data_IF_696530345788
#
_entry.id   IF_696530345788
#
_cell.length_a   1.000
_cell.length_b   1.000
_cell.length_c   1.000
_cell.angle_alpha   90.00
_cell.angle_beta   90.00
_cell.angle_gamma   90.00
#
_symmetry.space_group_name_H-M   'P 1'
#
loop_
_entity.id
_entity.type
_entity.pdbx_description
1 polymer ?
#
# COMPACT_ATOMS: atom_id res chain seq x y z
N UNK A 1 8.59 -49.24 -7.51
CA UNK A 1 8.52 -48.00 -7.70
C UNK A 1 9.69 -47.17 -6.76
N UNK A 2 10.48 -46.86 -6.19
CA UNK A 2 11.32 -46.33 -5.06
C UNK A 2 10.80 -44.98 -4.81
N UNK A 3 10.43 -44.65 -3.68
CA UNK A 3 9.98 -43.91 -3.07
C UNK A 3 10.87 -42.62 -2.41
N UNK A 4 10.62 -41.89 -3.44
CA UNK A 4 11.46 -40.70 -3.25
C UNK A 4 11.34 -39.73 -1.81
N UNK A 5 11.88 -40.20 -0.90
CA UNK A 5 11.85 -39.38 0.35
C UNK A 5 12.51 -37.60 -0.18
N UNK A 6 11.80 -37.02 -0.34
CA UNK A 6 12.27 -35.27 -0.19
C UNK A 6 13.14 -35.40 0.96
N UNK A 7 14.44 -35.36 1.64
CA UNK A 7 15.07 -35.20 2.31
C UNK A 7 15.32 -33.34 2.11
N UNK A 8 14.37 -33.00 2.79
CA UNK A 8 14.68 -31.33 2.79
C UNK A 8 15.73 -31.34 4.24
N UNK A 9 16.19 -30.49 3.24
CA UNK A 9 18.06 -30.22 3.92
C UNK A 9 17.56 -29.71 5.23
N UNK A 10 17.61 -29.94 6.73
CA UNK A 10 17.80 -29.36 7.76
C UNK A 10 18.14 -27.57 7.55
N UNK A 11 19.06 -27.37 6.96
CA UNK A 11 19.63 -26.36 7.44
C UNK A 11 18.99 -25.14 6.10
N UNK A 12 18.14 -25.87 5.18
CA UNK A 12 17.18 -24.84 4.03
C UNK A 12 16.39 -23.98 5.29
N UNK A 13 15.91 -22.43 5.02
CA UNK A 13 15.08 -21.93 5.70
C UNK A 13 13.53 -22.44 5.31
N UNK A 14 12.81 -22.66 5.34
CA UNK A 14 11.19 -23.08 5.03
C UNK A 14 11.19 -21.94 4.45
N UNK A 15 10.33 -22.50 3.14
CA UNK A 15 9.93 -21.64 1.69
C UNK A 15 9.53 -20.78 2.90
N UNK A 16 9.11 -19.17 2.48
CA UNK A 16 8.26 -18.44 3.11
C UNK A 16 7.16 -18.40 1.83
N UNK A 17 6.10 -19.22 2.91
CA UNK A 17 4.84 -19.07 2.27
C UNK A 17 4.20 -17.53 1.66
N UNK A 18 3.99 -17.71 0.11
CA UNK A 18 3.10 -16.66 -0.53
C UNK A 18 2.17 -16.33 -0.14
N UNK A 19 2.42 -14.66 0.20
CA UNK A 19 1.71 -13.67 0.54
C UNK A 19 0.07 -13.77 -0.07
N UNK A 20 -0.84 -14.54 -0.45
CA UNK A 20 -2.25 -14.46 -1.08
C UNK A 20 -2.49 -12.94 -1.08
N UNK A 21 -2.47 -11.72 -1.28
CA UNK A 21 -3.07 -10.76 -1.28
C UNK A 21 -3.36 -10.18 -2.61
N UNK A 22 -3.94 -11.07 -3.43
CA UNK A 22 -4.52 -10.55 -4.45
C UNK A 22 -6.18 -10.42 -4.26
N UNK A 23 -6.82 -10.68 -3.63
CA UNK A 23 -8.03 -10.20 -2.85
C UNK A 23 -8.03 -9.15 -2.45
N UNK A 24 -7.08 -9.34 -1.46
CA UNK A 24 -7.37 -7.91 -0.45
C UNK A 24 -6.58 -6.27 -1.30
N UNK A 25 -5.86 -6.88 -2.68
CA UNK A 25 -5.65 -5.73 -3.51
C UNK A 25 -6.86 -5.22 -4.48
N UNK A 26 -7.70 -6.83 -4.57
CA UNK A 26 -8.87 -6.63 -5.68
C UNK A 26 -9.91 -5.63 -5.14
N UNK A 27 -10.15 -5.24 -3.92
CA UNK A 27 -11.16 -4.88 -3.14
C UNK A 27 -10.52 -3.76 -2.83
N UNK A 28 -9.56 -3.93 -2.09
CA UNK A 28 -8.84 -2.42 -1.27
C UNK A 28 -8.24 -1.12 -2.26
N UNK A 29 -7.76 -2.11 -3.23
CA UNK A 29 -7.68 -0.10 -4.33
C UNK A 29 -9.19 0.11 -4.72
N UNK A 30 -9.94 -0.18 -5.08
CA UNK A 30 -11.02 0.12 -5.76
C UNK A 30 -11.70 1.14 -4.54
N UNK A 31 -11.92 0.18 -3.55
CA UNK A 31 -12.90 0.49 -2.06
C UNK A 31 -12.00 1.84 -1.52
N UNK A 32 -10.76 2.06 -1.61
CA UNK A 32 -10.11 3.53 -1.14
C UNK A 32 -9.92 4.70 -2.25
N UNK A 33 -9.81 3.96 -3.41
CA UNK A 33 -9.83 5.24 -4.13
C UNK A 33 -11.93 5.72 -4.37
N UNK A 34 -12.79 4.84 -3.98
CA UNK A 34 -14.34 5.35 -4.14
C UNK A 34 -14.25 6.40 -2.73
N UNK A 35 -13.44 5.52 -1.61
CA UNK A 35 -14.13 6.59 -0.51
C UNK A 35 -13.32 7.43 -0.73
N UNK A 36 -12.23 7.85 -1.27
CA UNK A 36 -11.48 8.84 -1.33
C UNK A 36 -12.24 9.90 -2.62
N UNK A 37 -12.89 9.38 -3.54
CA UNK A 37 -13.81 10.30 -4.14
C UNK A 37 -14.90 10.98 -3.38
N UNK A 38 -15.71 10.18 -2.59
CA UNK A 38 -16.42 10.39 -2.03
C UNK A 38 -16.82 11.39 -1.08
N UNK A 39 -15.46 11.22 -0.58
CA UNK A 39 -15.16 12.70 0.70
C UNK A 39 -14.90 13.96 0.26
N UNK A 40 -14.51 13.65 -0.92
CA UNK A 40 -14.08 14.88 -1.57
C UNK A 40 -14.82 15.61 -2.82
N UNK A 41 -15.96 14.90 -3.09
CA UNK A 41 -17.26 14.79 -4.49
C UNK A 41 -17.14 16.73 -4.93
N UNK A 42 -17.39 17.28 -3.53
CA UNK A 42 -17.38 18.42 -3.91
C UNK A 42 -16.52 19.59 -3.88
N UNK A 43 -15.41 19.18 -3.83
CA UNK A 43 -14.31 19.58 -4.39
C UNK A 43 -13.64 19.68 -6.07
N UNK A 44 -14.08 18.92 -6.66
CA UNK A 44 -14.57 18.89 -7.86
C UNK A 44 -15.42 19.42 -8.96
N UNK A 45 -16.13 20.28 -8.02
CA UNK A 45 -16.91 21.23 -8.82
C UNK A 45 -18.53 20.36 -9.83
N UNK A 46 -18.52 18.95 -9.45
CA UNK A 46 -19.11 18.34 -10.40
C UNK A 46 -18.73 18.16 -11.79
N UNK A 47 -17.76 18.38 -12.10
CA UNK A 47 -16.72 18.07 -13.49
C UNK A 47 -16.42 16.87 -13.22
N UNK A 48 -16.96 16.21 -14.17
CA UNK A 48 -16.85 15.06 -14.63
C UNK A 48 -15.64 14.64 -15.45
N UNK A 49 -14.62 15.76 -16.23
CA UNK A 49 -13.17 15.23 -16.67
C UNK A 49 -12.77 15.11 -15.27
N UNK A 50 -12.87 16.76 -14.15
CA UNK A 50 -11.96 16.44 -12.97
C UNK A 50 -11.78 15.16 -12.33
N UNK A 51 -12.85 14.81 -11.94
CA UNK A 51 -13.75 13.05 -11.24
C UNK A 51 -12.34 12.33 -12.05
N UNK A 52 -12.61 12.29 -13.57
CA UNK A 52 -11.71 10.71 -14.24
C UNK A 52 -10.49 11.20 -14.06
N UNK A 53 -9.88 12.26 -14.03
CA UNK A 53 -8.49 12.44 -13.98
C UNK A 53 -7.90 12.31 -12.60
N UNK A 54 -8.94 12.79 -11.85
CA UNK A 54 -8.36 12.26 -10.40
C UNK A 54 -8.08 10.90 -10.10
N UNK A 55 -9.32 10.10 -10.43
CA UNK A 55 -9.48 9.25 -10.00
C UNK A 55 -8.48 8.15 -10.87
N UNK A 56 -8.53 8.44 -11.95
CA UNK A 56 -7.02 7.50 -12.52
C UNK A 56 -5.67 7.86 -11.76
N UNK A 57 -5.61 8.79 -11.21
CA UNK A 57 -4.10 9.27 -10.71
C UNK A 57 -4.36 8.74 -9.12
N UNK A 58 -5.09 8.69 -8.33
CA UNK A 58 -5.60 8.30 -7.28
C UNK A 58 -5.35 6.24 -7.37
N UNK A 59 -5.85 5.91 -8.45
CA UNK A 59 -5.95 4.36 -8.47
C UNK A 59 -4.28 3.76 -8.57
N UNK A 60 -3.69 4.93 -9.62
CA UNK A 60 -1.98 4.72 -9.80
C UNK A 60 -1.12 4.91 -8.59
N UNK A 61 -1.47 6.26 -8.17
CA UNK A 61 -1.19 6.37 -6.72
C UNK A 61 -1.16 5.34 -5.63
N UNK A 62 -2.60 4.77 -5.11
CA UNK A 62 -2.94 3.98 -4.50
C UNK A 62 -2.13 2.26 -4.71
N UNK A 63 -2.01 1.87 -6.22
CA UNK A 63 -1.76 1.03 -6.38
C UNK A 63 0.18 0.98 -6.28
N UNK A 64 0.44 2.38 -6.51
CA UNK A 64 2.38 2.43 -6.06
C UNK A 64 2.80 2.60 -4.97
N UNK A 65 1.56 2.67 -3.60
CA UNK A 65 1.77 2.72 -2.49
C UNK A 65 1.52 0.98 -2.19
N UNK A 66 0.50 0.63 -2.33
CA UNK A 66 0.15 -0.98 -2.17
C UNK A 66 1.56 -1.97 -2.32
N UNK A 67 2.02 -1.66 -3.69
CA UNK A 67 2.94 -2.08 -4.09
C UNK A 67 4.29 -1.81 -2.81
N UNK A 68 5.04 -1.14 -2.01
CA UNK A 68 6.01 -0.47 -1.67
C UNK A 68 5.47 -1.14 -0.30
N UNK A 69 4.21 -0.96 0.02
CA UNK A 69 3.85 -1.28 1.47
C UNK A 69 3.91 -3.14 1.35
N UNK A 70 3.43 -3.81 0.36
CA UNK A 70 3.94 -4.89 -0.07
C UNK A 70 5.17 -5.34 0.55
N UNK A 71 5.72 -4.56 -0.48
CA UNK A 71 7.61 -4.60 -0.33
C UNK A 71 8.25 -4.99 0.99
N UNK A 72 7.70 -3.58 1.60
CA UNK A 72 7.76 -3.73 2.90
C UNK A 72 7.72 -5.05 3.85
N UNK A 73 6.61 -5.32 3.87
CA UNK A 73 5.96 -6.88 5.09
C UNK A 73 6.56 -7.64 4.02
N UNK A 74 7.34 -8.04 2.82
CA UNK A 74 8.27 -8.92 2.61
C UNK A 74 9.33 -8.85 3.16
N UNK A 75 10.05 -7.80 2.94
CA UNK A 75 11.10 -7.82 3.49
C UNK A 75 11.10 -7.76 5.38
N UNK A 76 10.17 -7.26 6.07
CA UNK A 76 10.45 -7.37 7.05
C UNK A 76 10.05 -8.98 7.49
N UNK A 77 9.46 -9.93 6.84
CA UNK A 77 9.09 -10.82 7.02
C UNK A 77 10.59 -11.97 6.76
N UNK A 78 11.11 -11.54 5.89
CA UNK A 78 12.12 -11.85 5.64
C UNK A 78 13.31 -11.93 6.51
N UNK A 79 13.84 -10.54 7.38
CA UNK A 79 14.85 -10.32 8.15
C UNK A 79 14.00 -10.65 9.49
N UNK A 80 12.78 -10.74 9.89
CA UNK A 80 12.32 -11.36 10.89
C UNK A 80 11.33 -12.87 11.14
N UNK A 81 12.29 -13.69 10.89
CA UNK A 81 11.60 -14.92 10.35
C UNK A 81 11.34 -16.14 11.62
N UNK A 82 11.57 -15.58 12.78
CA UNK A 82 11.53 -16.50 13.96
C UNK A 82 9.97 -16.41 14.76
N UNK A 83 9.03 -17.03 15.40
CA UNK A 83 8.12 -17.07 15.85
C UNK A 83 8.53 -15.98 17.03
N UNK A 84 9.78 -16.43 17.88
CA UNK A 84 9.64 -15.35 19.37
C UNK A 84 10.18 -13.56 18.69
N UNK A 85 10.18 -13.19 17.11
CA UNK A 85 10.46 -12.00 16.90
C UNK A 85 8.85 -11.49 16.18
N UNK A 86 7.55 -12.03 16.49
CA UNK A 86 6.58 -11.61 16.13
C UNK A 86 6.03 -10.30 16.36
N UNK A 87 6.70 -9.71 17.51
CA UNK A 87 6.27 -8.57 18.34
C UNK A 87 6.81 -7.60 17.86
N UNK A 88 8.15 -8.36 17.23
CA UNK A 88 9.18 -6.85 16.64
C UNK A 88 8.70 -6.68 15.12
N UNK A 89 8.14 -7.86 14.69
CA UNK A 89 8.46 -7.49 13.18
C UNK A 89 6.65 -6.91 13.25
N UNK A 90 5.95 -6.75 14.03
CA UNK A 90 4.85 -6.17 13.94
C UNK A 90 4.63 -4.57 13.48
N UNK A 91 5.47 -4.29 14.94
CA UNK A 91 6.52 -2.88 15.21
C UNK A 91 6.87 -2.40 13.79
N UNK A 92 8.06 -2.98 13.46
CA UNK A 92 8.81 -2.81 12.59
C UNK A 92 7.40 -2.35 11.18
N UNK A 93 6.76 -3.27 10.93
CA UNK A 93 6.21 -3.66 10.03
C UNK A 93 5.27 -2.18 9.96
N UNK A 94 4.46 -2.02 11.58
CA UNK A 94 3.59 -0.21 11.52
C UNK A 94 4.51 0.93 10.79
N UNK A 95 5.98 0.58 12.12
CA UNK A 95 6.47 2.03 11.70
C UNK A 95 6.90 2.44 10.35
N UNK A 96 7.51 1.36 9.78
CA UNK A 96 7.14 1.23 7.87
C UNK A 96 5.88 1.93 7.64
N UNK A 97 4.93 1.41 7.40
CA UNK A 97 3.77 1.75 7.41
C UNK A 97 3.63 3.28 7.58
N UNK A 98 4.02 3.68 8.80
CA UNK A 98 3.77 4.82 9.05
C UNK A 98 4.66 6.10 8.50
N UNK A 99 5.89 5.54 8.24
CA UNK A 99 7.27 6.14 7.56
C UNK A 99 6.45 6.55 6.11
N UNK A 100 5.78 5.08 5.15
CA UNK A 100 5.68 5.14 3.89
C UNK A 100 4.34 6.09 3.43
N UNK A 101 3.46 5.66 4.40
CA UNK A 101 1.83 6.67 4.00
C UNK A 101 2.47 8.45 4.70
N UNK A 102 3.09 8.92 5.22
CA UNK A 102 3.53 9.99 5.57
C UNK A 102 4.40 10.59 4.36
N UNK A 103 5.69 9.94 4.21
CA UNK A 103 6.44 10.38 3.11
C UNK A 103 5.75 10.10 1.25
N UNK A 104 5.00 9.09 1.38
CA UNK A 104 4.23 9.55 0.06
C UNK A 104 4.11 10.44 -0.49
N UNK A 105 2.61 11.21 -0.03
CA UNK A 105 2.32 12.50 -0.45
C UNK A 105 2.88 13.26 -0.48
N UNK A 106 4.37 13.43 0.66
CA UNK A 106 5.39 14.62 0.65
C UNK A 106 5.68 14.49 -0.80
N UNK A 107 6.34 13.26 -1.34
CA UNK A 107 7.19 12.99 -2.50
C UNK A 107 6.23 13.28 -3.69
N UNK A 108 4.84 13.08 -3.92
CA UNK A 108 3.86 13.62 -4.75
C UNK A 108 3.46 15.24 -4.60
N UNK A 109 4.14 15.53 -3.62
CA UNK A 109 3.44 16.89 -3.31
C UNK A 109 4.95 17.38 -4.27
N UNK A 110 5.89 17.34 -3.95
CA UNK A 110 7.33 17.64 -4.32
C UNK A 110 7.31 17.22 -5.88
N UNK A 111 6.78 16.03 -6.48
CA UNK A 111 6.47 15.93 -8.09
C UNK A 111 5.74 16.66 -8.38
N UNK A 112 5.02 17.14 -8.11
CA UNK A 112 3.90 18.24 -8.80
C UNK A 112 4.62 19.46 -8.72
N UNK A 113 5.04 20.13 -8.00
CA UNK A 113 5.56 21.34 -7.62
C UNK A 113 6.76 21.23 -8.92
N UNK A 114 7.61 20.69 -8.86
CA UNK A 114 8.47 20.20 -9.96
C UNK A 114 7.65 19.82 -11.76
N UNK A 115 6.99 19.66 -11.47
CA UNK A 115 5.99 19.39 -13.11
C UNK A 115 5.31 20.89 -13.38
N UNK A 116 4.69 21.18 -11.89
CA UNK A 116 4.12 22.99 -12.19
C UNK A 116 5.72 23.55 -12.89
N UNK A 117 6.86 23.69 -12.30
CA UNK A 117 7.80 23.99 -12.89
C UNK A 117 8.25 24.50 -14.66
N UNK A 118 7.41 22.97 -15.38
CA UNK A 118 7.35 23.03 -16.37
C UNK A 118 6.35 22.77 -17.30
N UNK A 119 5.78 24.12 -16.54
CA UNK A 119 4.33 24.25 -17.25
C UNK A 119 3.40 23.35 -17.18
N UNK A 120 3.15 22.21 -16.20
CA UNK A 120 2.18 21.38 -16.28
C UNK A 120 0.95 21.69 -15.19
N UNK A 121 0.08 22.08 -15.70
CA UNK A 121 -0.79 22.65 -14.24
C UNK A 121 -1.75 21.37 -13.87
N UNK A 122 -1.06 21.02 -12.78
CA UNK A 122 -1.96 19.99 -12.04
C UNK A 122 -3.13 20.76 -10.98
N UNK A 123 -4.03 20.05 -11.05
CA UNK A 123 -5.20 20.79 -10.20
C UNK A 123 -4.56 20.13 -8.48
N UNK A 124 -5.17 21.87 -7.71
CA UNK A 124 -4.84 21.31 -6.05
C UNK A 124 -5.69 20.62 -5.52
N UNK A 125 -5.79 19.18 -5.57
CA UNK A 125 -6.27 18.32 -5.10
C UNK A 125 -5.15 17.46 -4.73
N UNK A 126 -4.26 18.06 -3.52
CA UNK A 126 -3.28 17.04 -2.93
C UNK A 126 -3.75 16.48 -1.80
N UNK A 127 -5.00 17.00 -1.14
CA UNK A 127 -5.53 16.91 0.33
C UNK A 127 -5.70 15.51 -0.25
N UNK A 128 -6.39 14.90 -1.14
CA UNK A 128 -7.17 13.67 -1.11
C UNK A 128 -6.49 12.86 -1.12
N UNK A 129 -4.74 12.88 -1.76
CA UNK A 129 -3.88 11.67 -1.99
C UNK A 129 -3.32 11.37 -0.11
N UNK A 130 -3.50 12.55 0.25
CA UNK A 130 -3.03 12.37 1.73
C UNK A 130 -3.64 11.42 2.24
N UNK A 131 -5.45 12.00 2.34
CA UNK A 131 -6.46 11.22 3.00
C UNK A 131 -6.93 9.76 2.70
N UNK A 132 -6.33 9.43 1.45
CA UNK A 132 -6.19 8.24 0.45
C UNK A 132 -5.08 7.19 1.07
N UNK A 133 -3.96 7.80 1.75
CA UNK A 133 -2.49 7.33 2.12
C UNK A 133 -2.82 6.99 3.78
N UNK A 134 -4.08 7.87 4.51
CA UNK A 134 -4.48 7.34 5.09
C UNK A 134 -5.49 6.34 5.64
N UNK A 135 -6.49 6.31 4.51
CA UNK A 135 -7.04 5.59 4.44
C UNK A 135 -7.00 4.32 3.92
N UNK A 136 -5.76 3.53 3.36
CA UNK A 136 -4.91 2.72 3.20
C UNK A 136 -3.88 1.72 4.64
N UNK A 137 -3.86 3.28 4.87
CA UNK A 137 -3.40 2.44 6.88
C UNK A 137 -3.77 1.73 7.09
N UNK A 138 -5.28 2.60 7.45
CA UNK A 138 -6.35 1.79 8.00
C UNK A 138 -7.10 0.37 7.19
N UNK A 139 -7.27 0.34 6.24
CA UNK A 139 -7.49 -0.68 5.23
C UNK A 139 -6.57 -2.67 5.31
N UNK A 140 -5.26 -1.88 5.41
CA UNK A 140 -3.95 -2.63 5.21
C UNK A 140 -3.45 -3.10 6.96
N UNK A 141 -3.28 -2.15 8.12
CA UNK A 141 -3.29 -2.54 8.90
C UNK A 141 -4.10 -3.16 9.98
N UNK A 142 -5.62 -3.03 9.95
CA UNK A 142 -6.71 -3.54 10.21
C UNK A 142 -6.94 -5.10 9.50
N UNK A 143 -6.47 -5.08 8.08
CA UNK A 143 -7.08 -6.48 7.74
C UNK A 143 -5.57 -7.33 7.49
N UNK A 144 -4.46 -7.10 8.00
CA UNK A 144 -3.44 -8.09 8.42
C UNK A 144 -3.39 -8.42 10.11
N UNK A 145 -3.71 -7.48 10.66
CA UNK A 145 -4.16 -7.95 12.01
C UNK A 145 -5.47 -9.15 11.57
N UNK A 146 -6.53 -8.58 11.72
CA UNK A 146 -7.75 -9.43 11.52
C UNK A 146 -7.80 -11.26 10.85
N UNK A 147 -6.25 -11.27 9.96
CA UNK A 147 -5.87 -12.33 8.56
C UNK A 147 -5.08 -13.26 9.71
N UNK A 148 -4.50 -12.50 10.73
CA UNK A 148 -2.69 -13.46 11.42
C UNK A 148 -3.04 -13.52 12.58
N UNK A 149 -4.58 -12.83 13.40
CA UNK A 149 -4.73 -12.99 14.79
C UNK A 149 -6.18 -13.45 14.90
#
# INVERSE_FOLDING_TARGET
>A
MPNRTFQTNPFEPAPLEPLNDRWLRLIGIPATVLLSNLLFLDLYEYSRWAYLKTSLLGIAYTTLLWLVLRWWLLYTRSNYPDVGQTGRRVVVTFAGYVVFCTASPVALWLLVIVLARVGVSVSGLHLLQVVASLASLGTIGLGYELLYY
#
